data_IF_629219235548
#
_entry.id   IF_629219235548
#
_cell.length_a   1.000
_cell.length_b   1.000
_cell.length_c   1.000
_cell.angle_alpha   90.00
_cell.angle_beta   90.00
_cell.angle_gamma   90.00
#
_symmetry.space_group_name_H-M   'P 1'
#
loop_
_entity.id
_entity.type
_entity.pdbx_description
1 polymer ?
#
# COMPACT_ATOMS: atom_id res chain seq x y z
N UNK A 1 -6.35 -12.97 45.91
CA UNK A 1 -6.68 -11.93 45.04
C UNK A 1 -5.27 -11.52 44.48
N UNK A 2 -4.21 -12.58 44.02
CA UNK A 2 -3.17 -12.26 43.82
C UNK A 2 -2.60 -12.72 42.45
N UNK A 3 -3.43 -13.30 41.82
CA UNK A 3 -3.37 -13.60 40.03
C UNK A 3 -3.39 -12.18 39.49
N UNK A 4 -4.47 -11.82 39.42
CA UNK A 4 -4.81 -10.32 38.78
C UNK A 4 -3.30 -8.88 38.31
N UNK A 5 -2.75 -9.26 39.33
CA UNK A 5 -1.96 -7.84 39.71
C UNK A 5 -0.58 -8.13 38.63
N UNK A 6 -0.45 -9.54 38.46
CA UNK A 6 0.53 -9.74 37.74
C UNK A 6 0.24 -9.65 35.72
N UNK A 7 -0.75 -9.73 35.81
CA UNK A 7 -1.02 -9.79 34.34
C UNK A 7 -0.45 -8.35 33.40
N UNK A 8 -1.02 -7.33 34.19
CA UNK A 8 -1.05 -5.87 33.46
C UNK A 8 0.66 -5.42 33.57
N UNK A 9 1.31 -6.18 34.51
CA UNK A 9 3.09 -5.80 34.49
C UNK A 9 3.73 -6.94 33.59
N UNK A 10 3.36 -7.86 33.57
CA UNK A 10 3.87 -8.48 32.33
C UNK A 10 3.73 -8.15 30.80
N UNK A 11 2.49 -7.36 31.00
CA UNK A 11 2.12 -6.84 29.43
C UNK A 11 3.03 -5.51 29.18
N UNK A 12 3.49 -5.10 30.02
CA UNK A 12 4.34 -3.75 30.15
C UNK A 12 6.41 -4.59 29.51
N UNK A 13 6.50 -5.71 30.08
CA UNK A 13 7.63 -6.40 29.83
C UNK A 13 7.67 -7.93 28.98
N UNK A 14 6.49 -7.73 27.77
CA UNK A 14 5.78 -8.92 26.49
C UNK A 14 7.26 -9.64 26.40
N UNK A 15 7.65 -8.47 25.84
CA UNK A 15 9.12 -9.31 25.50
C UNK A 15 10.19 -9.93 26.41
N UNK A 16 10.16 -9.42 27.57
CA UNK A 16 11.08 -10.27 28.81
C UNK A 16 10.36 -11.61 29.15
N UNK A 17 8.95 -11.47 29.59
CA UNK A 17 7.99 -12.29 29.75
C UNK A 17 7.48 -13.25 28.41
N UNK A 18 8.57 -13.24 27.46
CA UNK A 18 7.83 -13.85 26.31
C UNK A 18 6.56 -13.97 25.64
N UNK A 19 5.60 -13.31 26.28
CA UNK A 19 3.83 -13.64 26.16
C UNK A 19 3.55 -12.62 25.01
N UNK A 20 4.55 -12.87 24.17
CA UNK A 20 3.41 -11.02 23.08
C UNK A 20 2.50 -11.66 22.53
N UNK A 21 2.71 -12.98 21.97
CA UNK A 21 1.39 -14.06 21.94
C UNK A 21 -0.36 -14.01 22.36
N UNK A 22 0.09 -13.69 24.04
CA UNK A 22 -1.01 -13.52 24.61
C UNK A 22 -2.00 -11.86 24.24
N UNK A 23 -1.09 -11.31 23.46
CA UNK A 23 -1.87 -9.87 23.47
C UNK A 23 -2.37 -10.13 21.88
N UNK A 24 -3.48 -9.68 21.79
CA UNK A 24 -4.36 -9.74 20.46
C UNK A 24 -3.63 -8.83 19.54
N UNK A 25 -2.66 -8.24 18.90
CA UNK A 25 -2.07 -7.33 18.73
C UNK A 25 -1.28 -8.36 17.59
N UNK A 26 -0.69 -8.74 18.56
CA UNK A 26 1.06 -10.12 18.10
C UNK A 26 0.45 -11.22 18.20
N UNK A 27 -0.88 -11.69 18.02
CA UNK A 27 -1.28 -13.09 18.10
C UNK A 27 -2.09 -12.88 16.72
N UNK A 28 -1.02 -13.09 15.78
CA UNK A 28 -1.94 -13.71 13.84
C UNK A 28 -1.29 -14.97 13.53
N UNK A 29 -1.68 -15.48 12.89
CA UNK A 29 -1.29 -16.61 12.14
C UNK A 29 -0.44 -16.17 10.38
N UNK A 30 0.17 -17.11 10.51
CA UNK A 30 0.83 -16.81 8.81
C UNK A 30 -0.19 -17.43 7.82
N UNK A 31 -0.18 -16.57 7.04
CA UNK A 31 -1.37 -16.44 5.72
C UNK A 31 -0.35 -17.56 4.60
N UNK A 32 0.78 -18.01 4.72
CA UNK A 32 1.63 -19.06 4.02
C UNK A 32 1.88 -20.65 4.61
N UNK A 33 1.97 -21.52 4.07
CA UNK A 33 2.83 -22.56 4.58
C UNK A 33 3.98 -22.29 5.78
N UNK A 34 4.29 -22.79 6.37
CA UNK A 34 5.14 -22.85 7.35
C UNK A 34 6.60 -23.34 6.99
N UNK A 35 6.74 -24.09 6.15
CA UNK A 35 7.89 -24.53 5.09
C UNK A 35 8.24 -23.20 5.00
N UNK A 36 6.98 -22.25 3.52
CA UNK A 36 7.72 -21.22 3.15
C UNK A 36 7.67 -20.17 4.40
N UNK A 37 7.20 -19.66 4.90
CA UNK A 37 7.68 -19.03 6.64
C UNK A 37 9.08 -19.37 6.73
N UNK A 38 9.69 -20.03 7.02
CA UNK A 38 10.99 -21.04 8.00
C UNK A 38 11.96 -20.72 6.74
N UNK A 39 11.75 -20.54 5.44
CA UNK A 39 12.70 -20.71 4.48
C UNK A 39 13.15 -19.36 4.30
N UNK A 40 12.09 -18.51 4.10
CA UNK A 40 12.14 -16.75 3.79
C UNK A 40 12.20 -16.04 5.45
N UNK A 41 12.51 -16.74 6.70
CA UNK A 41 12.89 -15.87 7.69
C UNK A 41 13.37 -15.22 8.03
N UNK A 42 14.93 -15.44 6.72
CA UNK A 42 16.10 -14.30 7.04
C UNK A 42 15.66 -13.39 6.00
N UNK A 43 14.49 -13.10 5.43
CA UNK A 43 13.88 -11.73 4.74
C UNK A 43 12.91 -11.28 5.54
N UNK A 44 12.71 -12.15 6.83
CA UNK A 44 12.19 -10.63 7.56
C UNK A 44 12.42 -9.09 7.82
N UNK A 45 13.65 -8.90 7.15
CA UNK A 45 14.63 -8.06 7.90
C UNK A 45 14.36 -7.25 6.22
N UNK A 46 14.90 -7.81 5.33
CA UNK A 46 15.22 -7.49 3.98
C UNK A 46 13.92 -7.12 2.65
N UNK A 47 13.02 -7.87 2.77
CA UNK A 47 11.69 -8.27 2.04
C UNK A 47 10.53 -7.84 3.31
N UNK A 48 10.58 -7.00 4.00
CA UNK A 48 10.07 -6.45 4.91
C UNK A 48 8.47 -6.49 4.68
N UNK A 49 7.80 -5.72 4.04
CA UNK A 49 6.20 -5.50 3.72
C UNK A 49 5.88 -6.50 2.76
N UNK A 50 6.54 -7.79 2.11
CA UNK A 50 6.05 -8.93 1.43
C UNK A 50 6.12 -9.87 2.43
N UNK A 51 7.39 -10.40 3.50
CA UNK A 51 7.16 -11.29 4.08
C UNK A 51 6.87 -11.28 4.93
N UNK A 52 6.29 -9.86 5.99
CA UNK A 52 5.28 -10.07 7.12
C UNK A 52 3.98 -9.70 6.60
N UNK A 53 3.70 -9.34 5.61
CA UNK A 53 2.17 -9.88 5.22
C UNK A 53 2.05 -11.44 4.87
N UNK A 54 2.83 -12.08 4.49
CA UNK A 54 2.73 -13.52 4.29
C UNK A 54 3.03 -14.59 5.84
N UNK A 55 3.93 -14.04 6.04
CA UNK A 55 4.48 -14.99 7.34
C UNK A 55 4.97 -13.71 8.55
N UNK A 56 3.41 -13.06 9.30
CA UNK A 56 3.86 -11.54 10.07
C UNK A 56 4.17 -13.05 11.15
N UNK A 57 3.42 -14.09 11.73
CA UNK A 57 3.83 -14.86 12.48
C UNK A 57 5.07 -15.27 12.85
N UNK A 58 5.62 -15.81 11.66
CA UNK A 58 6.86 -16.22 11.86
C UNK A 58 8.11 -15.11 12.05
N UNK A 59 7.79 -14.16 10.86
CA UNK A 59 8.48 -12.95 11.44
C UNK A 59 8.80 -12.16 12.63
N UNK A 60 7.42 -12.67 13.53
CA UNK A 60 7.36 -11.77 14.83
C UNK A 60 6.98 -10.40 14.52
N UNK A 61 5.79 -10.20 13.81
CA UNK A 61 5.96 -8.71 12.85
C UNK A 61 4.29 -8.21 12.70
N UNK A 62 3.17 -9.59 13.21
CA UNK A 62 1.71 -9.03 13.67
C UNK A 62 1.65 -7.96 13.36
N UNK A 63 1.73 -6.83 14.17
CA UNK A 63 1.64 -5.66 14.34
C UNK A 63 1.81 -4.88 12.97
N UNK A 64 2.24 -5.53 12.06
CA UNK A 64 2.36 -5.03 10.37
C UNK A 64 1.59 -5.71 9.26
N UNK A 65 0.79 -6.61 9.35
CA UNK A 65 -0.16 -7.58 8.97
C UNK A 65 -0.92 -6.58 8.73
N UNK A 66 -1.32 -6.16 7.19
CA UNK A 66 -2.31 -5.48 6.70
C UNK A 66 -1.74 -4.00 6.64
N UNK A 67 -0.79 -3.64 7.20
CA UNK A 67 0.34 -2.12 7.51
C UNK A 67 0.33 -2.10 5.85
N UNK A 68 0.06 -1.59 4.77
CA UNK A 68 0.80 -0.43 4.38
C UNK A 68 1.35 0.49 5.37
N UNK A 69 2.40 0.98 5.55
CA UNK A 69 3.09 1.39 5.96
C UNK A 69 2.84 3.00 7.24
N UNK A 70 1.07 3.12 6.65
CA UNK A 70 0.49 4.12 7.35
C UNK A 70 0.09 3.41 8.83
N UNK A 71 0.69 4.52 9.68
CA UNK A 71 0.59 5.10 11.16
C UNK A 71 0.12 6.04 11.02
N UNK A 72 -0.40 6.76 12.15
CA UNK A 72 -0.06 8.01 12.59
C UNK A 72 1.30 8.26 13.39
N UNK A 73 1.55 9.48 12.52
CA UNK A 73 3.02 10.09 12.69
C UNK A 73 2.73 10.83 13.91
N UNK A 74 1.87 11.05 14.37
CA UNK A 74 1.90 11.99 15.67
C UNK A 74 1.08 11.60 16.75
N UNK A 75 1.11 11.59 17.58
CA UNK A 75 0.13 10.87 18.93
C UNK A 75 -0.71 11.75 19.26
N UNK A 76 -0.94 12.84 18.98
CA UNK A 76 -1.94 13.88 19.15
C UNK A 76 -3.02 13.30 18.06
N UNK A 77 -3.19 12.03 17.25
CA UNK A 77 -3.93 12.38 16.27
C UNK A 77 -5.12 11.67 16.85
N UNK A 78 -5.60 11.02 17.70
CA UNK A 78 -7.15 11.02 18.59
C UNK A 78 -7.64 12.13 18.45
N UNK A 79 -6.95 13.42 19.03
CA UNK A 79 -7.81 14.61 19.68
C UNK A 79 -7.82 15.76 17.82
N UNK A 80 -7.01 14.99 16.92
CA UNK A 80 -6.88 15.75 15.33
C UNK A 80 -8.12 15.50 14.51
N UNK A 81 -9.14 14.13 14.97
CA UNK A 81 -9.60 13.37 14.37
C UNK A 81 -10.80 14.44 13.34
N UNK A 82 -11.60 15.57 14.12
CA UNK A 82 -12.31 16.28 13.75
C UNK A 82 -11.67 17.07 12.11
N UNK A 83 -10.14 17.47 12.30
CA UNK A 83 -9.76 18.18 11.16
C UNK A 83 -9.45 17.24 10.21
N UNK A 84 -9.90 16.18 9.88
CA UNK A 84 -9.38 15.62 9.06
C UNK A 84 -10.97 15.67 7.65
N UNK A 85 -11.56 15.96 7.68
CA UNK A 85 -12.38 16.35 7.18
C UNK A 85 -12.59 18.13 7.28
N UNK A 86 -11.52 19.31 7.77
CA UNK A 86 -11.69 20.28 8.01
C UNK A 86 -12.34 21.02 6.30
N UNK A 87 -12.84 22.42 6.51
CA UNK A 87 -13.08 22.71 5.59
C UNK A 87 -11.49 24.05 4.67
N UNK A 88 -11.14 23.72 5.58
CA UNK A 88 -9.75 24.20 4.90
C UNK A 88 -8.68 22.99 4.52
N UNK A 89 -8.55 23.21 3.41
CA UNK A 89 -8.29 22.20 2.25
C UNK A 89 -6.39 21.97 2.52
N UNK A 90 -5.62 23.10 3.20
CA UNK A 90 -4.54 23.25 4.11
C UNK A 90 -4.08 21.88 5.20
N UNK A 91 -5.55 22.45 6.18
CA UNK A 91 -5.25 21.95 7.38
C UNK A 91 -5.49 20.37 7.18
N UNK A 92 -6.77 20.39 6.14
CA UNK A 92 -7.39 19.05 6.07
C UNK A 92 -5.99 17.70 5.46
N UNK A 93 -5.00 18.42 4.82
CA UNK A 93 -3.76 17.60 3.79
C UNK A 93 -2.82 17.21 4.58
N UNK A 94 -2.98 18.17 5.69
CA UNK A 94 -1.41 18.09 7.17
C UNK A 94 -2.09 16.98 7.68
N UNK A 95 -3.12 17.16 8.58
CA UNK A 95 -3.85 15.80 9.50
C UNK A 95 -3.78 14.68 8.46
N UNK A 96 -4.09 14.63 7.84
CA UNK A 96 -4.06 13.70 6.84
C UNK A 96 -2.80 12.57 6.68
N UNK A 97 -2.14 13.57 6.57
CA UNK A 97 -0.49 13.28 5.89
C UNK A 97 0.32 12.83 7.55
N UNK A 98 -0.23 13.69 8.69
CA UNK A 98 0.14 13.47 9.79
C UNK A 98 -0.88 12.47 10.64
N UNK A 99 -1.97 12.11 10.71
CA UNK A 99 -2.60 10.76 11.01
C UNK A 99 -3.48 10.24 10.36
N UNK A 100 -2.46 9.36 8.69
CA UNK A 100 -3.22 8.70 7.98
C UNK A 100 -4.28 7.70 8.33
N UNK A 101 -3.65 6.76 9.18
CA UNK A 101 -4.73 5.85 10.28
C UNK A 101 -5.77 6.47 10.76
N UNK A 102 -6.15 7.57 11.54
CA UNK A 102 -6.83 7.87 11.91
C UNK A 102 -7.64 8.84 10.86
N UNK A 103 -7.45 9.27 9.90
CA UNK A 103 -8.23 9.71 9.22
C UNK A 103 -8.79 9.33 8.05
N UNK A 104 -8.52 7.49 7.83
CA UNK A 104 -8.83 6.79 7.08
C UNK A 104 -7.66 6.88 5.63
N UNK A 105 -6.89 7.50 5.53
CA UNK A 105 -6.22 7.98 4.67
C UNK A 105 -4.50 6.98 3.98
N UNK A 106 -5.06 5.95 4.68
CA UNK A 106 -3.91 4.78 4.61
C UNK A 106 -3.90 5.10 2.74
N UNK A 107 -2.74 4.52 2.62
CA UNK A 107 -2.71 4.15 0.71
C UNK A 107 -3.28 2.65 1.27
N UNK A 108 -3.85 1.75 0.19
CA UNK A 108 -3.95 0.48 0.24
C UNK A 108 -5.90 0.07 0.28
N UNK A 109 -6.50 1.01 0.34
CA UNK A 109 -8.15 0.92 0.52
C UNK A 109 -8.32 1.32 -0.51
N UNK A 110 -7.63 2.44 -1.71
CA UNK A 110 -8.28 3.53 -2.77
C UNK A 110 -8.07 2.21 -3.66
N UNK A 111 -9.81 1.28 -3.78
CA UNK A 111 -9.75 1.27 -5.44
C UNK A 111 -10.41 2.39 -6.04
N UNK A 112 -9.95 3.62 -6.14
CA UNK A 112 -10.46 4.36 -6.38
C UNK A 112 -9.87 4.55 -8.12
N UNK A 113 -11.49 4.50 -8.46
CA UNK A 113 -12.07 4.92 -9.92
C UNK A 113 -11.76 6.44 -9.78
N UNK A 114 -10.66 6.98 -10.70
CA UNK A 114 -10.23 8.20 -10.78
C UNK A 114 -8.72 8.52 -11.07
N UNK A 115 -7.89 8.71 -11.84
CA UNK A 115 -6.85 9.90 -12.22
C UNK A 115 -5.59 8.86 -11.48
N UNK A 116 -4.58 8.77 -12.10
CA UNK A 116 -3.14 8.18 -11.55
C UNK A 116 -2.37 9.62 -11.43
N UNK A 117 -1.63 9.62 -9.86
CA UNK A 117 -1.32 11.10 -9.41
C UNK A 117 -0.24 11.56 -9.85
N UNK A 118 -0.48 12.61 -10.24
CA UNK A 118 1.09 13.44 -10.82
C UNK A 118 2.34 14.03 -9.27
N UNK A 119 3.46 13.45 -9.68
CA UNK A 119 4.40 13.50 -8.77
C UNK A 119 5.66 14.37 -9.42
N UNK A 120 6.97 15.30 -8.83
CA UNK A 120 7.50 15.57 -9.67
C UNK A 120 8.74 14.20 -9.04
N UNK A 121 8.66 13.37 -8.16
CA UNK A 121 9.56 12.57 -7.77
C UNK A 121 9.48 11.12 -8.66
N UNK A 122 8.29 11.19 -9.62
CA UNK A 122 7.76 9.79 -9.90
C UNK A 122 8.98 9.42 -11.29
N UNK A 123 9.40 8.71 -11.14
CA UNK A 123 10.51 7.70 -11.40
C UNK A 123 10.87 6.07 -11.08
N UNK A 124 11.74 5.56 -11.79
CA UNK A 124 11.65 4.62 -11.40
C UNK A 124 12.95 4.17 -11.39
N UNK A 125 12.99 3.74 -9.69
CA UNK A 125 14.36 3.54 -9.04
C UNK A 125 15.38 2.67 -9.13
N UNK A 126 14.44 1.51 -9.81
CA UNK A 126 15.37 -0.08 -10.34
C UNK A 126 15.34 0.29 -11.90
N UNK A 127 16.72 -0.15 -12.33
CA UNK A 127 16.62 0.19 -14.23
C UNK A 127 15.85 -1.56 -14.94
N UNK A 128 15.60 -2.38 -14.50
CA UNK A 128 14.63 -3.20 -14.89
C UNK A 128 13.59 -2.98 -15.11
N UNK A 129 12.59 -2.27 -14.75
CA UNK A 129 11.53 -1.98 -14.87
C UNK A 129 10.58 -2.36 -15.97
N UNK A 130 10.86 -1.78 -17.40
CA UNK A 130 11.00 -2.23 -18.44
C UNK A 130 10.49 -3.90 -18.92
N UNK A 131 11.61 -4.63 -18.17
CA UNK A 131 11.32 -6.15 -18.14
C UNK A 131 10.26 -6.84 -17.71
N UNK A 132 9.95 -5.98 -16.48
CA UNK A 132 9.30 -6.69 -15.39
C UNK A 132 7.68 -5.78 -15.36
N UNK A 133 7.39 -5.35 -16.11
CA UNK A 133 5.87 -4.78 -16.26
C UNK A 133 4.72 -5.62 -15.69
N UNK A 134 5.00 -7.14 -16.44
CA UNK A 134 3.74 -7.71 -16.10
C UNK A 134 3.62 -8.43 -14.37
N UNK A 135 4.81 -7.87 -13.51
CA UNK A 135 4.71 -8.40 -12.10
C UNK A 135 4.18 -6.86 -11.79
N UNK A 136 3.99 -5.58 -12.29
CA UNK A 136 2.76 -4.74 -11.86
C UNK A 136 1.79 -5.22 -11.00
N UNK A 137 0.57 -5.91 -11.76
CA UNK A 137 -0.61 -6.71 -11.17
C UNK A 137 -0.78 -7.69 -9.97
N UNK A 138 1.45 -8.32 -10.28
CA UNK A 138 0.92 -9.53 -9.70
C UNK A 138 1.93 -9.29 -7.95
N UNK A 139 0.44 -9.41 -7.29
CA UNK A 139 0.41 -9.97 -5.77
C UNK A 139 1.25 -9.99 -4.75
N UNK A 140 2.25 -10.57 -5.04
CA UNK A 140 3.86 -10.93 -4.63
C UNK A 140 4.51 -9.43 -4.48
N UNK A 141 4.96 -9.23 -5.83
CA UNK A 141 6.24 -8.22 -6.66
C UNK A 141 5.25 -6.52 -6.21
N UNK A 142 3.50 -6.46 -6.01
CA UNK A 142 2.94 -5.42 -6.01
C UNK A 142 4.07 -3.68 -5.19
N UNK A 143 4.40 -4.41 -3.91
CA UNK A 143 4.94 -3.44 -3.30
C UNK A 143 6.53 -2.79 -3.22
N UNK A 144 6.84 -3.90 -4.58
CA UNK A 144 8.41 -3.68 -4.75
C UNK A 144 8.36 -2.43 -6.14
N UNK A 145 6.85 -3.28 -7.04
CA UNK A 145 6.90 -2.76 -8.40
C UNK A 145 6.50 -0.64 -7.77
N UNK A 146 5.45 -0.75 -6.38
CA UNK A 146 4.66 0.45 -5.74
C UNK A 146 6.24 1.07 -6.02
N UNK A 147 7.55 0.71 -5.16
CA UNK A 147 8.31 1.50 -4.94
C UNK A 147 9.15 2.25 -5.68
N UNK A 148 9.72 0.66 -6.30
CA UNK A 148 10.84 0.82 -7.36
C UNK A 148 10.65 1.25 -8.98
N UNK A 149 9.77 0.50 -9.46
CA UNK A 149 8.77 0.61 -10.55
C UNK A 149 7.97 1.48 -10.68
N UNK A 150 7.40 2.27 -10.08
CA UNK A 150 6.58 3.45 -10.03
C UNK A 150 5.93 4.13 -11.02
N UNK A 151 6.78 4.60 -12.06
CA UNK A 151 6.28 4.87 -13.05
C UNK A 151 5.91 3.93 -14.44
N UNK A 152 7.13 3.04 -14.38
CA UNK A 152 7.14 1.94 -15.60
C UNK A 152 5.65 1.18 -15.30
N UNK A 153 5.06 0.97 -13.49
CA UNK A 153 4.15 0.43 -13.16
C UNK A 153 2.86 1.50 -13.46
N UNK A 154 2.85 2.45 -13.61
CA UNK A 154 1.76 3.72 -13.88
C UNK A 154 1.07 3.93 -12.55
N UNK A 155 1.70 3.85 -11.06
CA UNK A 155 1.70 3.90 -10.03
C UNK A 155 1.65 5.59 -9.80
N UNK A 156 2.18 6.57 -10.35
CA UNK A 156 2.53 8.03 -10.32
C UNK A 156 2.92 8.21 -11.63
N UNK A 157 2.74 9.40 -12.38
CA UNK A 157 2.91 9.95 -13.44
C UNK A 157 4.41 11.37 -12.94
N UNK A 158 4.95 11.98 -14.20
CA UNK A 158 5.62 12.99 -14.15
C UNK A 158 4.89 14.30 -13.90
N UNK A 159 5.40 15.45 -13.19
CA UNK A 159 4.75 16.19 -13.13
C UNK A 159 4.27 17.20 -14.92
N UNK A 160 5.03 16.86 -15.82
CA UNK A 160 5.50 17.35 -17.39
C UNK A 160 4.84 15.80 -18.25
N UNK A 161 4.32 14.54 -17.42
CA UNK A 161 3.41 13.90 -18.04
C UNK A 161 2.59 14.17 -19.15
N UNK A 162 2.19 13.88 -20.27
CA UNK A 162 1.29 14.48 -21.46
C UNK A 162 0.01 13.27 -21.81
N UNK A 163 -0.86 14.02 -20.59
CA UNK A 163 -1.86 13.10 -20.87
C UNK A 163 -2.39 13.01 -22.52
N UNK A 164 -3.12 11.97 -23.13
CA UNK A 164 -3.29 12.11 -24.52
C UNK A 164 -4.01 10.24 -24.48
N UNK A 165 -4.72 10.84 -25.68
CA UNK A 165 -5.67 9.37 -26.53
C UNK A 165 -5.08 9.34 -27.54
N UNK A 166 -4.53 8.17 -27.47
CA UNK A 166 -3.53 7.94 -28.98
C UNK A 166 -4.73 7.27 -30.10
N UNK A 167 -5.36 6.85 -29.83
CA UNK A 167 -6.51 6.05 -29.95
C UNK A 167 -7.93 6.71 -30.02
N UNK A 168 -8.04 8.12 -29.51
CA UNK A 168 -9.25 8.72 -29.30
C UNK A 168 -10.63 8.25 -30.11
N UNK A 169 -10.12 7.78 -31.29
CA UNK A 169 -11.51 7.29 -32.30
C UNK A 169 -11.77 5.82 -31.95
N UNK A 170 -11.09 5.12 -31.19
CA UNK A 170 -11.53 3.59 -31.21
C UNK A 170 -11.52 3.48 -29.63
N UNK A 171 -10.98 4.80 -28.96
CA UNK A 171 -11.08 4.56 -27.31
C UNK A 171 -12.69 4.03 -27.03
N UNK A 172 -13.76 4.75 -27.59
CA UNK A 172 -15.75 3.86 -27.23
C UNK A 172 -15.40 2.96 -27.84
N UNK A 173 -15.20 2.65 -28.39
CA UNK A 173 -15.26 0.84 -29.18
C UNK A 173 -14.58 -0.16 -28.42
N UNK A 174 -13.06 0.54 -28.27
CA UNK A 174 -12.42 -0.58 -26.69
C UNK A 174 -13.23 -0.50 -25.56
N UNK A 175 -13.56 0.48 -24.65
CA UNK A 175 -13.94 0.58 -24.16
C UNK A 175 -15.40 -0.14 -24.10
N UNK A 176 -16.26 0.08 -24.78
CA UNK A 176 -17.23 -0.88 -25.03
C UNK A 176 -17.15 -2.91 -24.65
N UNK A 177 -15.92 -3.16 -25.38
CA UNK A 177 -15.56 -4.09 -25.24
C UNK A 177 -14.66 -4.60 -23.68
N UNK A 178 -14.25 -3.19 -22.36
CA UNK A 178 -14.36 -3.57 -21.62
C UNK A 178 -12.69 -2.91 -21.37
N UNK A 179 -12.28 -2.72 -22.31
CA UNK A 179 -10.49 -1.74 -22.27
C UNK A 179 -10.01 -0.86 -21.01
N UNK A 180 -11.04 -0.21 -20.32
CA UNK A 180 -10.55 0.67 -19.40
C UNK A 180 -11.10 -0.25 -18.14
N UNK A 181 -12.14 -1.11 -18.23
CA UNK A 181 -11.57 -1.95 -16.98
C UNK A 181 -11.25 -3.35 -16.82
N UNK A 182 -10.90 -4.05 -17.63
CA UNK A 182 -10.11 -5.15 -17.68
C UNK A 182 -8.87 -5.77 -17.37
N UNK A 183 -8.84 -6.12 -16.02
CA UNK A 183 -7.54 -6.43 -15.87
C UNK A 183 -6.56 -7.09 -16.53
N UNK A 184 -6.85 -7.63 -17.74
CA UNK A 184 -6.01 -8.15 -18.60
C UNK A 184 -5.25 -7.17 -19.48
N UNK A 185 -5.85 -6.16 -19.32
CA UNK A 185 -5.12 -4.74 -20.33
C UNK A 185 -4.37 -4.43 -19.04
N UNK A 186 -3.35 -4.27 -19.25
CA UNK A 186 -1.89 -3.42 -18.14
C UNK A 186 -2.15 -1.85 -17.89
N UNK A 187 -1.97 -1.54 -17.15
CA UNK A 187 -2.68 0.04 -16.22
C UNK A 187 -1.90 1.21 -17.55
N UNK A 188 -0.60 0.42 -17.84
CA UNK A 188 0.34 1.09 -18.61
C UNK A 188 -0.12 1.13 -20.52
N UNK A 189 -0.91 0.13 -20.42
CA UNK A 189 -1.47 0.10 -21.93
C UNK A 189 -2.80 0.71 -22.09
N UNK A 190 -3.29 0.77 -20.97
CA UNK A 190 -4.87 1.39 -20.46
C UNK A 190 -4.58 2.79 -20.72
N UNK A 191 -3.76 3.65 -19.72
CA UNK A 191 -3.22 5.07 -20.09
C UNK A 191 -2.48 5.46 -21.43
N UNK A 192 -1.14 4.74 -21.92
CA UNK A 192 -0.73 5.02 -23.39
C UNK A 192 -2.09 5.19 -24.39
N UNK A 193 -2.92 4.45 -24.59
CA UNK A 193 -3.48 4.57 -25.50
C UNK A 193 -4.80 5.14 -25.42
N UNK A 194 -5.76 5.16 -24.13
CA UNK A 194 -6.92 5.82 -23.79
C UNK A 194 -7.20 6.44 -22.45
N UNK A 195 -5.69 7.12 -21.50
CA UNK A 195 -5.30 7.35 -20.75
C UNK A 195 -6.57 9.09 -20.23
N UNK A 196 -7.10 9.80 -21.56
CA UNK A 196 -8.04 11.03 -20.85
C UNK A 196 -9.25 10.00 -21.05
N UNK A 197 -9.88 8.93 -21.63
CA UNK A 197 -10.92 8.54 -21.72
C UNK A 197 -11.36 7.46 -21.12
N UNK A 198 -10.43 6.77 -20.72
CA UNK A 198 -10.47 6.02 -19.16
C UNK A 198 -9.98 6.41 -17.95
N UNK A 199 -10.13 7.69 -18.11
CA UNK A 199 -10.15 8.49 -16.56
C UNK A 199 -8.84 8.25 -15.89
N UNK A 200 -7.64 8.07 -16.53
CA UNK A 200 -6.64 7.70 -15.44
C UNK A 200 -5.31 8.74 -15.61
N UNK A 201 -5.66 9.80 -16.55
CA UNK A 201 -4.76 11.37 -16.25
C UNK A 201 -5.96 12.30 -16.87
N UNK A 202 -5.22 13.56 -16.41
CA UNK A 202 -6.09 14.79 -17.19
C UNK A 202 -4.55 15.86 -17.37
#
# INVERSE_FOLDING_TARGET
MVVLVFAEDALKCAKTCRICCERPKYDCEDKESSTFCDTHKNKCVSLKAIIVDKCPHTCGLCDLTGVTTCKDKNIICKELKDSCNDANPITKDAVRKLCPKTCDACPGTGATTGTVPRRADCKDEASNCDSQKDLCENTFYKSIMETDCKLSCVYCLPTNYVCEDKNSADCARWDANGFCSNTAYSRQMRLQHCGKYCKMCS
#
